data_IF_010508422078
#
_entry.id   IF_010508422078
#
_cell.length_a   1.000
_cell.length_b   1.000
_cell.length_c   1.000
_cell.angle_alpha   90.00
_cell.angle_beta   90.00
_cell.angle_gamma   90.00
#
_symmetry.space_group_name_H-M   'P 1'
#
loop_
_entity.id
_entity.type
_entity.pdbx_description
1 polymer ?
#
# COMPACT_ATOMS: atom_id res chain seq x y z
N UNK A 1 10.32 17.62 12.68
CA UNK A 1 9.35 16.83 12.77
C UNK A 1 9.33 15.74 11.48
N UNK A 2 8.53 16.37 10.30
CA UNK A 2 8.31 15.63 8.76
C UNK A 2 9.26 15.10 8.32
N UNK A 3 10.59 15.38 8.52
CA UNK A 3 11.66 14.56 7.58
C UNK A 3 12.17 13.23 8.40
N UNK A 4 11.96 13.99 10.25
CA UNK A 4 11.92 12.71 11.09
C UNK A 4 11.21 11.30 10.86
N UNK A 5 10.05 11.81 10.05
CA UNK A 5 8.92 11.03 10.32
C UNK A 5 8.93 10.30 8.89
N UNK A 6 9.59 10.80 7.52
CA UNK A 6 9.98 10.17 6.21
C UNK A 6 11.24 9.66 6.46
N UNK A 7 12.09 9.63 7.24
CA UNK A 7 13.32 8.90 7.19
C UNK A 7 12.73 7.82 8.28
N UNK A 8 11.72 7.75 9.53
CA UNK A 8 11.83 6.97 10.11
C UNK A 8 10.81 5.38 9.20
N UNK A 9 9.72 6.29 8.59
CA UNK A 9 8.85 5.34 7.17
C UNK A 9 9.69 4.25 6.62
N UNK A 10 11.00 5.27 5.89
CA UNK A 10 11.77 5.12 4.83
C UNK A 10 12.72 3.39 5.81
N UNK A 11 13.05 3.55 7.35
CA UNK A 11 14.17 3.07 7.52
C UNK A 11 13.08 1.43 8.02
N UNK A 12 11.26 1.55 8.34
CA UNK A 12 10.84 0.08 8.00
C UNK A 12 10.42 -0.01 6.72
N UNK A 13 10.35 0.77 5.78
CA UNK A 13 10.59 0.21 4.07
C UNK A 13 11.87 -1.15 4.37
N UNK A 14 12.73 -0.13 4.45
CA UNK A 14 14.13 -0.83 4.46
C UNK A 14 14.10 -2.33 5.20
N UNK A 15 13.59 -2.36 6.37
CA UNK A 15 13.43 -3.27 7.28
C UNK A 15 12.77 -4.29 6.70
N UNK A 16 11.34 -3.74 6.46
CA UNK A 16 10.22 -5.16 5.85
C UNK A 16 11.22 -6.17 4.60
N UNK A 17 11.77 -4.63 3.58
CA UNK A 17 12.64 -5.49 2.96
C UNK A 17 13.44 -6.77 3.26
N UNK A 18 14.95 -6.15 3.89
CA UNK A 18 15.73 -7.18 4.68
C UNK A 18 14.74 -8.31 5.69
N UNK A 19 13.65 -8.24 5.88
CA UNK A 19 13.03 -9.41 6.47
C UNK A 19 11.62 -10.15 6.46
N UNK A 20 11.71 -9.84 5.07
CA UNK A 20 10.98 -10.25 4.19
C UNK A 20 10.52 -11.97 4.91
N UNK A 21 11.22 -12.60 5.28
CA UNK A 21 11.30 -14.08 5.58
C UNK A 21 11.26 -14.26 7.42
N UNK A 22 11.71 -12.98 7.91
CA UNK A 22 12.16 -13.34 9.38
C UNK A 22 9.97 -12.74 10.09
N UNK A 23 9.91 -14.13 11.58
CA UNK A 23 8.73 -13.36 11.61
C UNK A 23 8.24 -11.89 12.11
N UNK A 24 8.92 -11.06 12.13
CA UNK A 24 8.17 -9.97 12.14
C UNK A 24 8.04 -8.87 10.76
N UNK A 25 8.04 -9.35 9.92
CA UNK A 25 7.76 -9.09 8.64
C UNK A 25 6.19 -8.50 8.13
N UNK A 26 5.21 -9.58 8.62
CA UNK A 26 4.01 -9.09 8.61
C UNK A 26 3.15 -7.97 9.51
N UNK A 27 4.81 -7.51 10.63
CA UNK A 27 4.12 -6.65 11.75
C UNK A 27 4.65 -5.20 11.24
N UNK A 28 5.98 -5.42 10.46
CA UNK A 28 6.22 -4.23 9.71
C UNK A 28 5.38 -3.65 8.49
N UNK A 29 4.36 -5.16 7.94
CA UNK A 29 3.95 -4.50 6.90
C UNK A 29 2.28 -3.52 7.48
N UNK A 30 1.79 -4.45 8.36
CA UNK A 30 0.73 -3.83 8.84
C UNK A 30 0.62 -2.45 9.42
N UNK A 31 1.83 -2.19 10.31
CA UNK A 31 1.94 -1.22 10.53
C UNK A 31 2.20 0.17 9.47
N UNK A 32 3.63 -0.30 8.15
CA UNK A 32 3.25 0.68 6.82
C UNK A 32 1.51 0.84 6.06
N UNK A 33 1.10 -0.33 6.15
CA UNK A 33 0.18 -0.83 5.93
C UNK A 33 -1.07 0.64 6.52
N UNK A 34 -1.01 0.58 7.65
CA UNK A 34 -2.00 1.59 8.63
C UNK A 34 -1.22 2.85 8.57
N UNK A 35 -0.04 3.24 8.22
CA UNK A 35 0.27 4.08 8.09
C UNK A 35 0.14 5.17 6.77
N UNK A 36 -0.17 4.22 5.92
CA UNK A 36 -0.37 4.68 4.27
C UNK A 36 -2.16 4.97 4.19
N UNK A 37 -2.59 4.26 5.30
CA UNK A 37 -4.21 5.36 5.21
C UNK A 37 -4.57 6.05 6.12
N UNK A 38 -4.05 6.39 7.49
CA UNK A 38 -4.08 6.88 8.68
C UNK A 38 -3.74 8.44 7.68
N UNK A 39 -2.64 8.52 6.77
CA UNK A 39 -2.09 10.11 6.25
C UNK A 39 -2.66 10.59 4.95
N UNK A 40 -3.86 10.07 4.91
CA UNK A 40 -4.47 10.29 3.57
C UNK A 40 -4.49 11.84 3.22
N UNK A 41 -4.63 12.52 4.55
CA UNK A 41 -4.80 14.02 4.27
C UNK A 41 -3.39 14.72 4.08
N UNK A 42 -2.45 14.43 4.33
CA UNK A 42 -1.02 14.81 3.39
C UNK A 42 -0.09 13.97 2.44
N UNK A 43 -0.36 15.27 1.12
CA UNK A 43 -0.35 14.42 -0.22
C UNK A 43 0.78 14.13 -0.15
N UNK A 44 1.89 14.63 0.20
CA UNK A 44 3.22 14.17 -0.20
C UNK A 44 3.34 13.10 0.98
N UNK A 45 3.33 12.65 2.23
CA UNK A 45 3.45 11.79 2.72
C UNK A 45 2.69 10.22 2.48
N UNK A 46 1.55 10.36 1.85
CA UNK A 46 0.54 9.61 1.16
C UNK A 46 1.08 9.09 0.27
N UNK A 47 1.75 10.15 -0.94
CA UNK A 47 2.24 9.81 -1.97
C UNK A 47 3.45 9.08 -2.05
N UNK A 48 4.53 9.16 -0.91
CA UNK A 48 5.84 8.74 -0.32
C UNK A 48 5.46 7.18 0.18
N UNK A 49 4.67 7.30 1.07
CA UNK A 49 3.79 5.77 1.44
C UNK A 49 3.62 4.72 0.55
N UNK A 50 2.95 5.76 -0.27
CA UNK A 50 2.26 4.85 -1.71
C UNK A 50 3.60 4.14 -2.83
N UNK A 51 4.33 4.65 -3.01
CA UNK A 51 5.40 4.63 -3.95
C UNK A 51 6.18 3.78 -2.92
N UNK A 52 6.50 3.87 -2.14
CA UNK A 52 7.65 2.81 -1.43
C UNK A 52 6.87 1.44 -1.34
N UNK A 53 5.56 1.27 -0.93
CA UNK A 53 4.75 -0.08 -0.63
C UNK A 53 4.68 -0.60 -1.85
N UNK A 54 4.32 0.24 -3.21
CA UNK A 54 4.34 -0.45 -4.60
C UNK A 54 5.99 -1.01 -4.85
N UNK A 55 6.71 -0.53 -4.68
CA UNK A 55 8.16 -1.15 -4.55
C UNK A 55 8.43 -2.30 -3.48
N UNK A 56 8.05 -2.32 -2.70
CA UNK A 56 8.17 -3.44 -1.31
C UNK A 56 7.42 -4.87 -2.48
N UNK A 57 6.17 -4.33 -2.31
CA UNK A 57 5.16 -5.67 -2.79
C UNK A 57 6.05 -6.11 -4.08
N UNK A 58 6.14 -4.93 -5.34
CA UNK A 58 7.04 -5.51 -6.55
C UNK A 58 8.44 -6.68 -6.26
N UNK A 59 9.02 -6.85 -4.77
CA UNK A 59 10.11 -6.81 -4.31
C UNK A 59 9.58 -8.18 -3.67
N UNK A 60 8.69 -8.27 -2.99
CA UNK A 60 8.19 -9.43 -2.00
C UNK A 60 6.75 -9.96 -2.72
N UNK A 61 6.52 -10.96 -3.46
CA UNK A 61 5.73 -11.59 -4.19
C UNK A 61 4.94 -12.50 -3.09
N UNK A 62 5.35 -12.49 -1.59
CA UNK A 62 4.67 -13.29 -1.02
C UNK A 62 3.65 -12.42 0.26
N UNK A 63 3.95 -11.55 -0.08
CA UNK A 63 2.95 -10.51 1.13
C UNK A 63 1.45 -10.43 0.70
N UNK A 64 0.56 -10.70 1.27
CA UNK A 64 -0.90 -10.80 1.20
C UNK A 64 -1.42 -9.43 1.13
N UNK A 65 -1.40 -8.55 -0.52
CA UNK A 65 -1.69 -7.75 -0.93
C UNK A 65 -3.57 -7.23 -0.72
N UNK A 66 -4.05 -8.27 -0.63
CA UNK A 66 -5.99 -8.01 -0.73
C UNK A 66 -5.88 -7.36 0.62
N UNK A 67 -5.48 -7.35 2.23
CA UNK A 67 -5.83 -6.38 3.25
C UNK A 67 -5.88 -5.30 2.72
N UNK A 68 -5.10 -4.96 2.13
CA UNK A 68 -4.76 -3.12 1.52
C UNK A 68 -6.36 -2.73 0.68
N UNK A 69 -6.77 -3.47 -0.20
CA UNK A 69 -7.73 -3.27 -0.79
C UNK A 69 -9.27 -2.34 -0.57
N UNK A 70 -9.71 -3.34 0.24
CA UNK A 70 -10.96 -2.86 1.08
C UNK A 70 -10.55 -1.00 1.41
N UNK A 71 -9.35 -0.79 2.57
CA UNK A 71 -9.47 0.58 3.02
C UNK A 71 -8.95 1.63 1.84
N UNK A 72 -7.95 1.35 0.78
CA UNK A 72 -7.90 2.18 -0.37
C UNK A 72 -8.90 2.54 -1.18
N UNK A 73 -9.87 1.39 -1.24
CA UNK A 73 -10.90 1.50 -2.21
C UNK A 73 -12.01 2.43 -1.31
N UNK A 74 -12.20 2.12 -0.36
CA UNK A 74 -12.95 2.93 0.83
C UNK A 74 -12.95 4.64 0.76
N UNK A 75 -11.52 4.83 0.89
CA UNK A 75 -10.86 5.93 0.91
C UNK A 75 -10.47 6.86 -0.02
N UNK A 76 -10.58 5.87 -1.25
CA UNK A 76 -10.51 6.84 -2.60
C UNK A 76 -11.91 7.62 -2.68
N UNK A 77 -12.83 6.09 -2.61
CA UNK A 77 -14.20 6.89 -2.62
C UNK A 77 -14.79 7.53 -1.76
N UNK A 78 -14.34 7.72 -0.77
CA UNK A 78 -14.54 8.94 0.27
C UNK A 78 -13.67 10.31 0.03
N UNK A 79 -12.72 10.18 -0.28
CA UNK A 79 -11.83 11.30 -0.09
C UNK A 79 -11.22 11.62 -1.84
N UNK A 80 -11.47 10.99 -2.80
CA UNK A 80 -11.03 11.15 -4.23
C UNK A 80 -10.00 10.69 -4.10
N UNK A 81 -9.53 9.93 -5.59
CA UNK A 81 -8.10 9.82 -5.82
C UNK A 81 -7.40 10.40 -6.57
N UNK A 82 -5.66 10.05 -7.51
CA UNK A 82 -5.26 10.97 -8.10
C UNK A 82 -4.20 9.69 -8.60
N UNK A 83 -3.51 10.21 -9.75
CA UNK A 83 -2.94 9.46 -10.72
C UNK A 83 -1.34 8.22 -9.78
N UNK A 84 -0.89 8.41 -8.65
CA UNK A 84 -0.50 7.67 -7.86
C UNK A 84 -1.51 6.58 -7.40
N UNK A 85 -2.45 7.15 -7.23
CA UNK A 85 -3.67 5.82 -6.67
C UNK A 85 -3.87 4.86 -7.46
N UNK A 86 -4.24 4.93 -9.02
CA UNK A 86 -4.21 4.60 -9.99
C UNK A 86 -2.59 3.21 -10.19
N UNK A 87 -1.80 3.80 -10.32
CA UNK A 87 -0.30 3.56 -10.72
C UNK A 87 -0.18 2.13 -9.17
N UNK A 88 -0.67 2.18 -8.27
CA UNK A 88 -0.96 1.35 -7.37
C UNK A 88 -2.12 0.18 -7.00
N UNK A 89 -3.04 1.12 -7.69
CA UNK A 89 -4.19 -0.02 -8.13
C UNK A 89 -3.54 -0.95 -8.93
N UNK A 90 -3.10 -0.20 -10.27
CA UNK A 90 -2.27 -1.35 -10.64
C UNK A 90 -1.15 -2.58 -10.51
N UNK A 91 -0.34 -2.19 -9.64
CA UNK A 91 0.71 -2.73 -8.76
C UNK A 91 -0.29 -3.96 -8.37
N UNK A 92 -0.92 -3.48 -6.85
CA UNK A 92 -2.06 -4.30 -6.68
C UNK A 92 -2.52 -5.45 -7.65
N UNK A 93 -3.19 -5.47 -8.53
CA UNK A 93 -3.67 -5.83 -9.79
C UNK A 93 -2.90 -6.84 -9.95
N UNK A 94 -1.10 -6.55 -10.68
CA UNK A 94 -0.88 -7.28 -11.02
C UNK A 94 -0.37 -8.15 -10.37
N UNK A 95 -0.23 -7.81 -8.54
CA UNK A 95 0.78 -8.90 -7.72
C UNK A 95 -0.07 -10.87 -7.56
N UNK A 96 0.89 -11.45 -7.09
CA UNK A 96 0.29 -12.99 -7.51
C UNK A 96 -0.47 -13.06 -6.66
N UNK A 97 -0.27 -12.29 -4.98
CA UNK A 97 -1.14 -12.73 -3.97
C UNK A 97 -2.47 -12.34 -3.74
N UNK A 98 -3.07 -10.98 -5.26
CA UNK A 98 -3.93 -10.46 -4.78
C UNK A 98 -5.50 -11.98 -5.38
N UNK A 99 -6.35 -12.39 -4.37
CA UNK A 99 -7.33 -13.29 -4.78
C UNK A 99 -8.33 -12.76 -5.35
N UNK A 100 -9.17 -13.79 -6.24
CA UNK A 100 -10.17 -13.32 -7.04
C UNK A 100 -11.07 -12.09 -7.01
N UNK A 101 -11.61 -12.63 -4.81
CA UNK A 101 -12.59 -11.51 -4.51
C UNK A 101 -12.02 -10.09 -4.31
N UNK A 102 -10.87 -10.22 -4.28
CA UNK A 102 -10.43 -8.49 -4.92
C UNK A 102 -10.06 -8.52 -5.42
N UNK A 103 -9.43 -8.90 -6.59
CA UNK A 103 -9.64 -8.78 -7.90
C UNK A 103 -10.84 -8.24 -8.84
N UNK A 104 -12.08 -8.69 -8.07
CA UNK A 104 -13.28 -8.29 -8.46
C UNK A 104 -13.77 -7.03 -7.60
N UNK A 105 -13.50 -6.77 -6.33
CA UNK A 105 -13.91 -5.45 -5.71
C UNK A 105 -12.84 -4.46 -6.25
N UNK A 106 -11.71 -4.65 -6.99
CA UNK A 106 -10.83 -3.45 -7.76
C UNK A 106 -11.10 -3.44 -8.92
N UNK A 107 -11.70 -4.45 -9.99
CA UNK A 107 -12.49 -3.92 -11.29
C UNK A 107 -13.64 -3.42 -10.91
N UNK A 108 -15.21 -3.77 -9.59
CA UNK A 108 -16.06 -3.00 -9.88
C UNK A 108 -15.44 -1.63 -9.39
N UNK A 109 -14.58 -1.11 -8.64
CA UNK A 109 -14.48 0.24 -8.24
C UNK A 109 -13.56 1.10 -9.29
N UNK A 110 -12.84 0.67 -10.28
CA UNK A 110 -12.23 1.23 -11.69
C UNK A 110 -13.36 1.46 -12.51
N UNK A 111 -14.28 0.12 -12.36
CA UNK A 111 -15.47 0.70 -13.96
C UNK A 111 -16.40 1.59 -12.90
N UNK A 112 -15.69 2.66 -12.04
CA UNK A 112 -17.09 3.73 -11.52
C UNK A 112 -16.46 4.78 -11.61
N UNK A 113 -14.64 4.56 -11.86
CA UNK A 113 -14.11 5.75 -11.59
C UNK A 113 -13.82 6.30 -13.50
#
# INVERSE_FOLDING_TARGET
DFQLQLSAHMALFKLLDAFATHPVAPILFKVLAFSLIENHHEPIMRQFLARNMQQTLQRQPHIPVGVLLKPLVKQATLYGYNNCDFDFFLTLAKHERLGLRHALLLMQFLGKV
#
